data_IF_824391633182
#
_entry.id   IF_824391633182
#
_cell.length_a   1.000
_cell.length_b   1.000
_cell.length_c   1.000
_cell.angle_alpha   90.00
_cell.angle_beta   90.00
_cell.angle_gamma   90.00
#
_symmetry.space_group_name_H-M   'P 1'
#
loop_
_entity.id
_entity.type
_entity.pdbx_description
1 polymer ?
#
# COMPACT_ATOMS: atom_id res chain seq x y z
N UNK A 1 -25.03 -0.38 42.61
CA UNK A 1 -23.77 -0.30 41.73
C UNK A 1 -23.56 -0.15 40.57
N UNK A 2 -23.17 1.50 40.89
CA UNK A 2 -22.94 2.40 39.46
C UNK A 2 -21.90 3.04 39.78
N UNK A 3 -20.82 3.17 40.68
CA UNK A 3 -19.76 3.48 41.32
C UNK A 3 -19.01 3.06 41.17
N UNK A 4 -18.64 1.36 41.35
CA UNK A 4 -17.58 0.70 41.04
C UNK A 4 -17.01 0.71 39.63
N UNK A 5 -17.70 1.05 38.34
CA UNK A 5 -17.35 0.86 37.17
C UNK A 5 -16.63 2.01 36.85
N UNK A 6 -16.23 3.06 37.51
CA UNK A 6 -15.72 4.38 36.78
C UNK A 6 -14.15 4.63 37.93
N UNK A 7 -14.30 3.36 38.80
CA UNK A 7 -12.90 3.11 39.63
C UNK A 7 -12.17 2.29 38.61
N UNK A 8 -12.52 1.32 37.70
CA UNK A 8 -11.72 0.27 36.86
C UNK A 8 -11.28 0.91 35.78
N UNK A 9 -11.90 1.85 35.30
CA UNK A 9 -11.79 2.67 33.85
C UNK A 9 -10.36 3.72 34.45
N UNK A 10 -10.34 4.30 35.44
CA UNK A 10 -9.75 5.17 36.05
C UNK A 10 -8.06 4.35 36.31
N UNK A 11 -8.05 3.21 36.75
CA UNK A 11 -6.50 2.45 37.15
C UNK A 11 -6.36 2.05 36.16
N UNK A 12 -6.98 1.61 35.04
CA UNK A 12 -6.40 1.56 33.49
C UNK A 12 -5.68 2.45 32.95
N UNK A 13 -5.74 3.85 33.02
CA UNK A 13 -4.99 4.36 32.87
C UNK A 13 -3.99 5.12 33.35
N UNK A 14 -3.37 4.45 34.61
CA UNK A 14 -2.52 4.92 35.52
C UNK A 14 -1.13 3.99 35.88
N UNK A 15 -1.10 2.57 35.53
CA UNK A 15 0.26 1.66 35.43
C UNK A 15 0.55 0.56 34.01
N UNK A 16 0.68 1.28 32.94
CA UNK A 16 1.69 0.54 32.08
C UNK A 16 2.61 1.17 31.39
N UNK A 17 3.23 2.78 32.30
CA UNK A 17 4.52 3.04 31.50
C UNK A 17 4.97 2.47 31.93
N UNK A 18 5.26 0.77 32.13
CA UNK A 18 6.49 -0.08 31.81
C UNK A 18 7.47 0.51 31.49
N UNK A 19 8.29 1.08 31.44
CA UNK A 19 9.40 1.51 30.40
C UNK A 19 10.56 0.33 29.86
N UNK A 20 9.62 -0.64 28.91
CA UNK A 20 10.56 -1.57 28.16
C UNK A 20 11.13 -0.27 27.37
N UNK A 21 12.54 -1.21 27.02
CA UNK A 21 13.31 0.10 26.31
C UNK A 21 12.86 0.32 24.87
N UNK A 22 12.29 1.11 24.89
CA UNK A 22 12.27 1.58 23.30
C UNK A 22 14.19 1.55 22.44
N UNK A 23 14.07 0.87 21.68
CA UNK A 23 14.99 0.26 20.93
C UNK A 23 15.32 1.98 20.54
N UNK A 24 16.22 2.97 20.98
CA UNK A 24 16.32 4.30 20.58
C UNK A 24 16.36 3.94 19.06
N UNK A 25 15.76 4.30 18.29
CA UNK A 25 15.65 4.62 17.16
C UNK A 25 16.91 5.74 17.72
N UNK A 26 18.07 5.77 16.78
CA UNK A 26 18.75 6.72 16.89
C UNK A 26 19.01 8.15 16.29
N UNK A 27 18.04 9.01 17.40
CA UNK A 27 17.56 10.55 17.09
C UNK A 27 18.34 11.33 16.43
N UNK A 28 19.83 10.73 16.58
CA UNK A 28 21.33 11.42 16.16
C UNK A 28 21.47 11.49 14.88
N UNK A 29 20.44 10.43 14.04
CA UNK A 29 20.55 10.29 11.81
C UNK A 29 19.42 11.21 12.02
N UNK A 30 18.26 11.25 12.59
CA UNK A 30 16.91 12.35 11.88
C UNK A 30 16.93 13.64 11.67
N UNK A 31 18.10 13.97 12.52
CA UNK A 31 18.38 15.73 12.78
C UNK A 31 18.12 16.59 11.22
N UNK A 32 18.19 15.87 9.82
CA UNK A 32 17.92 17.15 9.26
C UNK A 32 16.77 16.92 7.78
N UNK A 33 15.78 16.09 8.23
CA UNK A 33 14.83 15.53 7.05
C UNK A 33 13.39 16.10 7.63
N UNK A 34 12.91 16.50 6.49
CA UNK A 34 11.74 17.46 6.31
C UNK A 34 10.76 16.94 5.38
N UNK A 35 9.52 16.73 5.85
CA UNK A 35 8.41 16.84 5.03
C UNK A 35 7.45 17.86 5.06
N UNK A 36 7.01 18.26 3.97
CA UNK A 36 6.13 19.35 3.35
C UNK A 36 5.01 19.20 2.24
N UNK A 37 3.07 19.02 2.31
CA UNK A 37 2.51 18.51 1.94
C UNK A 37 1.69 19.96 1.57
N UNK A 38 1.38 20.06 0.16
CA UNK A 38 0.47 20.99 -0.13
C UNK A 38 -0.32 20.70 -0.35
N UNK A 39 -1.79 20.40 -0.19
CA UNK A 39 -2.63 19.51 -0.47
C UNK A 39 -4.08 20.27 -1.56
N UNK A 40 -3.63 21.42 -2.30
CA UNK A 40 -4.50 22.01 -2.99
C UNK A 40 -4.44 21.50 -4.64
N UNK A 41 -5.25 20.14 -4.72
CA UNK A 41 -4.98 19.86 -5.37
C UNK A 41 -5.85 20.15 -7.33
N UNK A 42 -7.02 21.34 -6.52
CA UNK A 42 -7.10 21.58 -8.01
C UNK A 42 -6.15 23.28 -8.53
N UNK A 43 -5.03 23.68 -7.29
CA UNK A 43 -4.36 24.85 -8.22
C UNK A 43 -3.06 24.11 -8.17
N UNK A 44 -2.85 22.78 -7.62
CA UNK A 44 -1.75 21.68 -7.98
C UNK A 44 -0.69 21.62 -6.88
N UNK A 45 -1.09 20.29 -6.30
CA UNK A 45 -0.89 19.54 -4.69
C UNK A 45 0.72 19.39 -5.25
N UNK A 46 1.53 19.16 -3.73
CA UNK A 46 2.59 19.16 -3.93
C UNK A 46 2.95 18.53 -2.64
N UNK A 47 4.20 17.97 -2.76
CA UNK A 47 4.67 17.15 -1.66
C UNK A 47 6.42 17.15 -2.13
N UNK A 48 6.57 17.79 -0.96
CA UNK A 48 8.31 18.41 -1.29
C UNK A 48 9.32 17.12 0.60
N UNK A 49 9.87 16.74 0.26
CA UNK A 49 10.63 15.61 1.06
C UNK A 49 12.35 16.30 0.71
N UNK A 50 12.95 16.40 2.24
CA UNK A 50 14.12 16.34 1.95
C UNK A 50 15.15 15.66 3.25
N UNK A 51 16.36 15.49 2.85
CA UNK A 51 17.14 15.00 3.91
C UNK A 51 18.18 15.77 3.51
N UNK A 52 19.78 15.54 3.97
CA UNK A 52 20.90 16.31 4.56
C UNK A 52 21.25 15.96 2.84
N UNK A 53 21.48 15.33 2.12
CA UNK A 53 21.45 15.11 0.53
C UNK A 53 20.97 15.12 -0.69
N UNK A 54 19.96 15.22 -0.61
CA UNK A 54 18.54 15.00 -1.53
C UNK A 54 17.15 15.86 -1.40
N UNK A 55 16.72 16.57 -2.27
CA UNK A 55 15.32 16.92 -2.54
C UNK A 55 14.27 16.55 -3.24
N UNK A 56 13.09 15.69 -2.93
CA UNK A 56 12.12 15.22 -4.05
C UNK A 56 11.03 15.85 -3.71
N UNK A 57 10.57 15.93 -4.82
CA UNK A 57 9.25 16.62 -4.93
C UNK A 57 8.36 16.59 -5.60
N UNK A 58 7.29 15.84 -5.02
CA UNK A 58 6.57 15.73 -5.94
C UNK A 58 5.06 16.87 -6.28
N UNK A 59 4.59 16.63 -7.61
CA UNK A 59 3.97 17.87 -7.92
C UNK A 59 2.39 17.37 -8.82
N UNK A 60 1.38 17.46 -8.50
CA UNK A 60 0.11 17.46 -9.67
C UNK A 60 -0.95 18.37 -9.83
N UNK A 61 -1.45 17.85 -10.84
CA UNK A 61 -2.30 19.27 -11.62
C UNK A 61 -3.59 18.16 -12.07
N UNK A 62 -4.61 18.32 -11.88
CA UNK A 62 -5.47 17.88 -13.03
C UNK A 62 -6.66 18.73 -13.56
N UNK A 63 -6.69 18.64 -15.10
CA UNK A 63 -7.28 19.75 -16.01
C UNK A 63 -8.11 18.55 -16.94
N UNK A 64 -9.52 19.04 -16.89
CA UNK A 64 -10.47 17.84 -17.96
C UNK A 64 -10.12 16.37 -17.20
N UNK A 65 -9.94 15.94 -16.42
CA UNK A 65 -9.74 14.85 -15.93
C UNK A 65 -8.36 14.31 -15.97
N UNK A 66 -7.78 14.53 -16.90
CA UNK A 66 -6.36 14.21 -17.32
C UNK A 66 -5.74 14.47 -16.16
N UNK A 67 -4.99 13.94 -14.72
CA UNK A 67 -4.06 13.96 -14.01
C UNK A 67 -2.48 13.98 -14.38
N UNK A 68 -1.73 15.06 -14.47
CA UNK A 68 -0.81 14.91 -14.84
C UNK A 68 -0.03 15.48 -13.46
N UNK A 69 1.30 14.28 -13.09
CA UNK A 69 2.17 14.21 -12.09
C UNK A 69 3.77 14.68 -12.34
N UNK A 70 4.28 15.00 -11.70
CA UNK A 70 6.13 15.58 -12.16
C UNK A 70 6.47 14.99 -10.78
N UNK A 71 7.75 13.69 -10.56
CA UNK A 71 8.70 13.65 -9.67
C UNK A 71 9.73 14.21 -10.31
N UNK A 72 10.34 15.11 -9.30
CA UNK A 72 11.77 15.66 -9.23
C UNK A 72 12.83 15.30 -7.93
N UNK A 73 14.25 14.25 -8.25
CA UNK A 73 14.97 14.63 -7.41
C UNK A 73 15.97 15.68 -7.50
N UNK A 74 16.23 16.26 -6.72
CA UNK A 74 17.70 16.91 -6.80
C UNK A 74 18.77 16.28 -5.58
N UNK A 75 20.37 16.83 -5.74
CA UNK A 75 21.15 16.59 -4.91
C UNK A 75 20.49 18.37 -4.46
N UNK A 76 21.28 18.56 -3.23
CA UNK A 76 20.98 19.49 -2.30
C UNK A 76 22.37 20.78 -2.61
N UNK A 77 23.56 19.89 -2.90
CA UNK A 77 25.25 20.29 -2.34
C UNK A 77 25.41 20.89 -3.92
N UNK A 78 24.82 20.17 -5.25
CA UNK A 78 25.00 20.64 -6.27
C UNK A 78 23.91 21.40 -7.33
N UNK A 79 23.04 21.61 -6.28
CA UNK A 79 21.52 21.41 -7.03
C UNK A 79 21.48 21.27 -8.30
N UNK A 80 21.94 19.92 -8.67
CA UNK A 80 21.35 19.08 -10.01
C UNK A 80 20.33 18.02 -10.09
N UNK A 81 19.43 18.09 -10.69
CA UNK A 81 18.15 17.00 -10.92
C UNK A 81 18.75 15.83 -11.75
N UNK A 82 19.27 14.98 -10.31
CA UNK A 82 19.69 13.58 -10.44
C UNK A 82 18.64 12.44 -11.25
N UNK A 83 16.69 12.73 -11.19
CA UNK A 83 16.07 12.14 -11.66
C UNK A 83 14.68 13.42 -11.62
N UNK A 84 14.35 13.08 -12.95
CA UNK A 84 12.88 13.56 -13.05
C UNK A 84 12.08 12.60 -14.01
N UNK A 85 10.42 12.81 -13.88
CA UNK A 85 9.84 11.79 -14.42
C UNK A 85 8.45 12.57 -14.76
N UNK A 86 7.78 12.69 -15.60
CA UNK A 86 6.56 13.25 -15.75
C UNK A 86 5.64 12.29 -16.13
N UNK A 87 4.21 11.54 -15.16
CA UNK A 87 3.62 10.48 -15.35
C UNK A 87 2.05 11.42 -15.97
N UNK A 88 1.38 11.28 -16.60
CA UNK A 88 0.03 11.12 -16.79
C UNK A 88 -1.11 10.19 -17.02
N UNK A 89 -2.19 10.34 -16.26
CA UNK A 89 -3.02 9.34 -16.24
C UNK A 89 -4.77 9.69 -16.72
N UNK A 90 -5.19 9.75 -17.66
CA UNK A 90 -6.54 10.28 -18.12
C UNK A 90 -7.63 8.90 -17.19
N UNK A 91 -8.17 9.63 -16.12
CA UNK A 91 -9.48 8.93 -15.23
C UNK A 91 -10.78 9.06 -15.72
N UNK A 92 -10.85 9.56 -17.35
CA UNK A 92 -11.68 8.89 -18.13
C UNK A 92 -11.92 7.33 -19.42
N UNK A 93 -10.26 6.82 -18.91
CA UNK A 93 -10.80 5.51 -19.50
C UNK A 93 -11.09 4.75 -18.64
N UNK A 94 -12.15 4.23 -19.25
CA UNK A 94 -12.83 2.97 -18.29
C UNK A 94 -11.69 2.14 -18.28
N UNK A 95 -11.83 1.16 -16.43
CA UNK A 95 -10.97 0.56 -15.92
C UNK A 95 -9.58 0.81 -15.70
N UNK A 96 -9.16 2.63 -15.88
CA UNK A 96 -7.98 2.89 -15.70
C UNK A 96 -7.05 2.13 -14.46
N UNK A 97 -7.74 1.67 -13.41
CA UNK A 97 -7.35 1.20 -11.99
C UNK A 97 -6.57 -0.11 -12.23
N UNK A 98 -7.32 -1.11 -13.46
CA UNK A 98 -7.16 -2.87 -13.38
C UNK A 98 -5.99 -2.14 -14.41
N UNK A 99 -5.43 -1.45 -15.25
CA UNK A 99 -4.68 -1.40 -15.96
C UNK A 99 -3.16 -0.46 -15.94
N UNK A 100 -3.34 0.30 -14.78
CA UNK A 100 -2.11 0.93 -14.23
C UNK A 100 -0.78 0.40 -14.02
N UNK A 101 -0.76 -0.76 -13.46
CA UNK A 101 0.30 -1.44 -13.40
C UNK A 101 1.28 -1.86 -14.94
N UNK A 102 0.75 -1.99 -15.96
CA UNK A 102 0.70 -2.21 -17.47
C UNK A 102 1.61 -1.22 -17.75
N UNK A 103 1.43 0.24 -17.11
CA UNK A 103 1.62 1.55 -17.59
C UNK A 103 3.07 1.83 -16.50
N UNK A 104 2.93 1.79 -15.59
CA UNK A 104 4.02 1.32 -14.61
C UNK A 104 5.11 0.91 -15.28
N UNK A 105 4.74 -0.67 -15.30
CA UNK A 105 6.22 -1.08 -16.10
C UNK A 105 6.63 -0.76 -17.28
N UNK A 106 6.03 -0.23 -17.96
CA UNK A 106 5.88 0.23 -19.45
C UNK A 106 7.40 1.57 -19.06
N UNK A 107 6.65 2.21 -18.34
CA UNK A 107 7.48 3.33 -17.80
C UNK A 107 8.82 2.95 -17.33
N UNK A 108 8.58 2.22 -16.38
CA UNK A 108 9.63 1.51 -15.30
C UNK A 108 11.22 1.10 -16.46
N UNK A 109 10.28 0.41 -17.77
CA UNK A 109 11.34 -0.30 -19.02
C UNK A 109 12.06 0.59 -19.82
N UNK A 110 11.52 1.82 -19.98
CA UNK A 110 11.77 2.98 -20.46
C UNK A 110 13.12 3.46 -19.74
N UNK A 111 12.81 3.69 -18.28
CA UNK A 111 13.38 4.99 -17.61
C UNK A 111 14.77 3.86 -17.25
N UNK A 112 14.50 2.88 -16.74
CA UNK A 112 15.39 2.23 -16.48
C UNK A 112 16.94 2.24 -17.10
N UNK A 113 16.81 2.39 -18.50
CA UNK A 113 18.10 2.04 -19.49
C UNK A 113 18.66 3.53 -19.52
N UNK A 114 18.11 4.35 -18.80
CA UNK A 114 18.94 5.58 -18.25
C UNK A 114 19.91 5.69 -17.35
N UNK A 115 19.96 4.98 -16.55
CA UNK A 115 20.95 5.17 -15.43
C UNK A 115 21.91 3.85 -14.87
N UNK A 116 22.82 3.40 -14.39
CA UNK A 116 23.30 2.55 -13.90
C UNK A 116 22.53 1.86 -12.79
N UNK A 117 22.70 0.44 -12.51
CA UNK A 117 22.42 0.06 -11.21
C UNK A 117 22.80 0.65 -10.10
N UNK A 118 23.95 1.25 -9.62
CA UNK A 118 24.07 1.56 -8.86
C UNK A 118 23.16 2.88 -8.32
N UNK A 119 22.99 4.31 -9.35
CA UNK A 119 22.51 5.28 -9.31
C UNK A 119 21.27 4.63 -9.15
N UNK A 120 20.42 3.48 -9.92
CA UNK A 120 18.98 3.43 -9.38
C UNK A 120 18.96 3.10 -7.97
N UNK A 121 20.00 1.96 -7.31
CA UNK A 121 20.22 1.78 -5.86
C UNK A 121 19.93 2.61 -4.99
N UNK A 122 20.82 3.69 -4.81
CA UNK A 122 20.91 5.53 -4.46
C UNK A 122 19.62 5.49 -5.05
N UNK A 123 19.06 5.58 -5.37
CA UNK A 123 17.86 6.28 -5.82
C UNK A 123 16.53 5.79 -5.16
N UNK A 124 16.45 4.37 -5.28
CA UNK A 124 15.58 3.47 -4.39
C UNK A 124 15.53 3.51 -2.63
N UNK A 125 16.61 3.83 -2.79
CA UNK A 125 17.12 3.66 -0.97
C UNK A 125 16.66 5.37 -0.23
N UNK A 126 16.41 6.47 -1.17
CA UNK A 126 16.38 7.38 -0.73
C UNK A 126 14.90 7.58 -1.19
N UNK A 127 13.94 6.93 -1.46
CA UNK A 127 12.90 6.60 -1.87
C UNK A 127 11.93 6.07 -0.70
N UNK A 128 12.62 4.90 0.30
CA UNK A 128 12.25 3.81 1.05
C UNK A 128 11.55 4.86 2.38
N UNK A 129 12.92 5.73 3.04
CA UNK A 129 12.38 6.58 4.75
C UNK A 129 11.20 7.22 4.12
N UNK A 130 10.95 7.90 3.04
CA UNK A 130 9.88 8.91 2.75
C UNK A 130 8.83 8.16 2.72
N UNK A 131 8.81 6.88 1.86
CA UNK A 131 7.45 6.34 1.48
C UNK A 131 7.40 5.80 2.95
N UNK A 132 7.42 4.97 3.78
CA UNK A 132 7.68 5.42 5.42
C UNK A 132 7.13 6.49 6.36
N UNK A 133 7.66 7.55 6.11
CA UNK A 133 7.06 8.77 6.54
C UNK A 133 5.91 9.33 5.70
N UNK A 134 5.82 9.32 4.79
CA UNK A 134 4.65 9.67 3.76
C UNK A 134 3.23 8.59 4.15
N UNK A 135 3.54 7.61 4.33
CA UNK A 135 2.20 6.29 5.28
C UNK A 135 1.81 6.54 6.33
N UNK A 136 2.74 7.57 7.23
CA UNK A 136 2.28 7.63 8.54
C UNK A 136 1.27 9.81 8.39
N UNK A 137 1.78 10.09 7.78
CA UNK A 137 1.06 11.70 7.44
C UNK A 137 0.24 11.41 6.58
N UNK A 138 -0.66 10.05 6.07
CA UNK A 138 -1.88 10.00 5.39
C UNK A 138 -3.03 9.18 5.99
N UNK A 139 -4.22 10.15 5.96
CA UNK A 139 -5.36 9.28 6.58
C UNK A 139 -5.76 8.04 5.20
N UNK A 140 -6.75 7.52 5.60
CA UNK A 140 -6.99 6.42 4.33
C UNK A 140 -8.06 7.74 3.37
N UNK A 141 -8.84 8.11 4.23
CA UNK A 141 -9.43 9.26 3.00
C UNK A 141 -8.76 10.23 2.19
N UNK A 142 -7.42 10.11 2.39
CA UNK A 142 -6.16 10.79 1.33
C UNK A 142 -5.93 10.01 0.58
N UNK A 143 -5.90 8.34 0.24
CA UNK A 143 -5.61 7.74 -0.69
C UNK A 143 -6.47 7.75 -1.75
N UNK A 144 -8.36 8.63 -1.98
CA UNK A 144 -8.44 8.79 -3.28
C UNK A 144 -8.08 10.02 -3.60
N UNK A 145 -7.02 10.94 -3.11
CA UNK A 145 -6.58 11.84 -3.72
C UNK A 145 -5.48 12.21 -4.79
N UNK A 146 -5.38 12.52 -5.98
CA UNK A 146 -4.60 12.66 -6.60
C UNK A 146 -3.34 12.81 -6.91
N UNK A 147 -3.06 13.65 -5.82
CA UNK A 147 -1.65 14.07 -5.14
C UNK A 147 -1.04 12.35 -4.51
N UNK A 148 -1.63 11.73 -4.10
CA UNK A 148 -1.61 10.98 -3.55
C UNK A 148 -1.12 9.24 -4.13
N UNK A 149 -2.41 9.19 -4.68
CA UNK A 149 -2.36 8.03 -5.67
C UNK A 149 -1.36 8.19 -6.88
N UNK A 150 -1.15 9.37 -7.51
CA UNK A 150 0.01 10.17 -8.35
C UNK A 150 1.62 9.79 -7.52
N UNK A 151 2.07 10.48 -6.34
CA UNK A 151 2.79 10.21 -5.61
C UNK A 151 3.05 8.75 -5.73
N UNK A 152 2.45 7.66 -4.97
CA UNK A 152 2.29 5.95 -5.22
C UNK A 152 2.88 5.51 -6.66
N UNK A 153 2.34 6.10 -7.40
CA UNK A 153 1.99 5.52 -9.33
C UNK A 153 3.71 5.52 -8.97
N UNK A 154 4.47 6.88 -8.97
CA UNK A 154 5.52 7.48 -9.43
C UNK A 154 6.82 6.64 -8.52
N UNK A 155 6.52 6.51 -6.91
CA UNK A 155 7.03 5.33 -6.32
C UNK A 155 7.13 4.39 -7.22
N UNK A 156 6.16 3.72 -7.16
CA UNK A 156 6.38 2.15 -7.73
C UNK A 156 6.93 2.14 -9.01
N UNK A 157 6.86 3.19 -9.91
CA UNK A 157 7.73 3.21 -11.19
C UNK A 157 9.66 2.85 -10.60
N UNK A 158 9.61 3.68 -9.74
CA UNK A 158 10.83 3.72 -9.20
C UNK A 158 11.40 1.85 -8.59
N UNK A 159 10.63 1.88 -7.66
CA UNK A 159 10.73 0.21 -7.24
C UNK A 159 10.43 -0.97 -8.02
N UNK A 160 9.99 -0.90 -8.86
CA UNK A 160 9.79 -1.52 -10.29
C UNK A 160 11.32 -1.83 -10.59
N UNK A 161 12.26 -0.52 -11.44
CA UNK A 161 12.98 -0.37 -11.71
C UNK A 161 14.24 -1.23 -10.92
N UNK A 162 14.27 -0.85 -9.71
CA UNK A 162 14.75 -1.34 -8.51
C UNK A 162 14.94 -2.78 -8.40
N UNK A 163 13.78 -3.68 -8.80
CA UNK A 163 13.35 -4.90 -8.30
C UNK A 163 13.68 -5.59 -9.70
N UNK A 164 13.78 -5.03 -11.12
CA UNK A 164 14.26 -5.75 -11.93
C UNK A 164 15.49 -5.97 -12.31
N UNK A 165 16.44 -5.59 -11.72
CA UNK A 165 17.74 -5.63 -11.29
C UNK A 165 17.89 -6.95 -10.56
N UNK A 166 17.12 -7.54 -9.59
CA UNK A 166 17.42 -8.54 -8.83
C UNK A 166 16.99 -9.59 -9.51
N UNK A 167 15.66 -9.84 -9.85
CA UNK A 167 14.24 -10.55 -10.73
C UNK A 167 14.99 -10.28 -12.27
N UNK A 168 15.40 -9.95 -12.92
CA UNK A 168 15.42 -9.42 -13.97
C UNK A 168 13.98 -9.21 -15.09
N UNK A 169 13.06 -9.01 -14.45
CA UNK A 169 12.01 -8.53 -14.87
C UNK A 169 11.26 -6.95 -14.38
N UNK A 170 10.89 -6.29 -15.07
CA UNK A 170 9.71 -5.35 -14.29
C UNK A 170 8.46 -5.50 -14.24
N UNK A 171 8.64 -6.28 -12.98
CA UNK A 171 7.39 -6.95 -12.54
C UNK A 171 7.01 -6.06 -11.45
N UNK A 172 5.54 -5.79 -11.64
CA UNK A 172 4.27 -4.49 -11.04
C UNK A 172 3.07 -5.19 -10.94
N UNK A 173 2.97 -6.42 -9.86
CA UNK A 173 1.10 -6.80 -9.86
C UNK A 173 0.09 -5.48 -9.09
N UNK A 174 -0.91 -5.28 -9.27
CA UNK A 174 -1.53 -4.00 -8.75
C UNK A 174 -2.38 -4.91 -7.17
N UNK A 175 -1.99 -3.98 -5.87
CA UNK A 175 -2.84 -4.24 -4.79
C UNK A 175 -4.23 -4.29 -4.96
N UNK A 176 -4.88 -5.82 -4.69
CA UNK A 176 -6.48 -5.62 -4.90
C UNK A 176 -6.85 -4.37 -4.28
N UNK A 177 -6.95 -4.07 -2.99
CA UNK A 177 -7.07 -2.69 -2.24
C UNK A 177 -7.50 -1.28 -3.28
N UNK A 178 -6.09 -1.43 -4.07
CA UNK A 178 -6.18 -0.28 -5.43
C UNK A 178 -6.92 -0.36 -6.15
N UNK A 179 -7.35 -1.75 -6.66
CA UNK A 179 -8.78 -1.79 -7.45
C UNK A 179 -9.87 -1.27 -7.19
N UNK A 180 -10.09 -1.46 -5.64
CA UNK A 180 -11.66 -1.22 -5.11
C UNK A 180 -11.56 0.31 -4.53
N UNK A 181 -10.71 0.91 -4.35
CA UNK A 181 -10.69 2.33 -3.86
C UNK A 181 -10.19 2.20 -2.65
N UNK A 182 -9.92 1.47 -1.45
CA UNK A 182 -9.21 1.66 -0.44
C UNK A 182 -8.25 2.04 -0.05
N UNK A 183 -7.10 1.77 -1.15
CA UNK A 183 -5.29 1.73 -0.99
C UNK A 183 -4.87 2.43 -2.04
N UNK A 184 -4.04 3.32 -1.60
CA UNK A 184 -3.62 3.68 -2.41
C UNK A 184 -2.63 2.65 -3.38
N UNK A 185 -2.31 3.09 -5.16
CA UNK A 185 -1.47 2.38 -5.51
C UNK A 185 0.00 1.68 -5.03
N UNK A 186 -0.15 0.00 -4.98
CA UNK A 186 1.45 -0.45 -4.64
C UNK A 186 1.45 -1.77 -5.44
N UNK A 187 2.52 -2.08 -5.69
CA UNK A 187 2.94 -3.30 -6.30
C UNK A 187 2.74 -4.67 -4.86
N UNK A 188 2.27 -5.67 -5.17
CA UNK A 188 1.72 -6.37 -4.16
C UNK A 188 4.01 -7.02 -4.22
N UNK A 189 4.60 -7.43 -4.86
CA UNK A 189 5.73 -7.65 -4.81
C UNK A 189 6.54 -6.56 -3.63
N UNK A 190 6.03 -5.09 -3.47
CA UNK A 190 6.68 -4.47 -2.67
C UNK A 190 6.22 -4.25 -1.03
N UNK A 191 5.35 -4.72 -0.81
CA UNK A 191 4.66 -4.93 0.19
C UNK A 191 4.98 -6.27 1.30
N UNK A 192 5.39 -6.09 2.47
CA UNK A 192 5.70 -6.87 3.45
C UNK A 192 5.14 -7.22 4.36
N UNK A 193 4.47 -7.99 5.17
CA UNK A 193 3.70 -8.55 6.27
C UNK A 193 4.73 -8.53 7.52
N UNK A 194 4.28 -8.13 8.69
CA UNK A 194 5.27 -7.86 10.13
C UNK A 194 4.63 -9.34 10.69
N UNK A 195 5.58 -10.14 10.46
CA UNK A 195 5.33 -12.20 10.23
C UNK A 195 4.73 -11.83 12.22
N UNK A 196 4.69 -11.50 13.27
CA UNK A 196 4.36 -11.21 14.66
C UNK A 196 2.93 -10.92 14.60
N UNK A 197 2.93 -9.50 14.16
CA UNK A 197 1.22 -9.32 14.39
C UNK A 197 0.47 -10.36 13.25
N UNK A 198 1.36 -10.55 11.98
CA UNK A 198 0.21 -11.09 11.31
C UNK A 198 -0.18 -12.72 12.27
N UNK A 199 0.94 -13.35 13.28
CA UNK A 199 0.95 -14.69 13.51
C UNK A 199 -0.17 -14.58 14.59
N UNK A 200 0.06 -13.63 15.52
CA UNK A 200 -1.10 -13.12 16.67
C UNK A 200 -2.85 -13.11 15.93
N UNK A 201 -3.02 -12.34 15.01
CA UNK A 201 -3.60 -12.06 14.76
C UNK A 201 -4.81 -13.29 13.56
N UNK A 202 -3.68 -14.34 13.24
CA UNK A 202 -4.30 -15.37 12.82
C UNK A 202 -4.49 -16.43 13.96
N UNK A 203 -3.79 -16.24 15.22
CA UNK A 203 -3.83 -17.46 16.20
C UNK A 203 -5.12 -16.92 16.72
N UNK A 204 -5.62 -15.53 16.82
CA UNK A 204 -6.88 -14.74 17.73
C UNK A 204 -7.85 -15.24 16.46
N UNK A 205 -8.00 -15.17 15.47
CA UNK A 205 -8.95 -15.88 14.24
C UNK A 205 -8.87 -16.91 14.12
N UNK A 206 -8.00 -17.90 14.53
CA UNK A 206 -8.12 -19.68 13.88
C UNK A 206 -9.19 -20.19 13.34
N UNK A 207 -10.02 -19.85 13.87
CA UNK A 207 -11.40 -20.67 13.37
C UNK A 207 -11.90 -19.97 12.26
N UNK A 208 -11.87 -18.76 12.09
CA UNK A 208 -12.47 -18.18 11.18
C UNK A 208 -11.60 -18.64 9.95
N UNK A 209 -10.39 -18.31 10.08
CA UNK A 209 -9.28 -19.01 9.15
C UNK A 209 -9.11 -20.28 8.77
N UNK A 210 -9.44 -21.13 9.10
CA UNK A 210 -9.26 -22.48 9.11
C UNK A 210 -10.75 -23.05 8.73
N UNK A 211 -11.89 -22.06 8.47
CA UNK A 211 -13.16 -22.92 7.63
C UNK A 211 -12.83 -21.91 6.06
N UNK A 212 -12.06 -21.14 5.46
CA UNK A 212 -11.74 -21.05 4.32
C UNK A 212 -11.13 -22.02 3.20
N UNK A 213 -11.15 -22.10 2.08
CA UNK A 213 -10.51 -22.65 1.12
C UNK A 213 -8.87 -22.18 0.91
N UNK A 214 -8.26 -23.33 1.88
CA UNK A 214 -6.51 -22.91 1.62
C UNK A 214 -6.62 -22.30 3.37
N UNK A 215 -7.02 -21.74 4.05
CA UNK A 215 -6.83 -20.86 5.03
C UNK A 215 -6.28 -21.74 6.40
N UNK A 216 -6.11 -23.05 5.99
CA UNK A 216 -5.18 -24.01 7.32
C UNK A 216 -3.47 -24.15 6.38
N UNK A 217 -3.74 -24.13 5.10
CA UNK A 217 -2.23 -24.15 4.54
C UNK A 217 -2.12 -22.30 4.57
N UNK A 218 -2.76 -21.58 4.51
CA UNK A 218 -1.97 -20.08 4.98
C UNK A 218 -1.60 -19.72 6.26
N UNK A 219 -2.38 -20.13 7.44
CA UNK A 219 -2.04 -20.50 9.08
C UNK A 219 -0.49 -21.18 9.22
N UNK A 220 -0.55 -22.16 8.51
CA UNK A 220 0.69 -22.85 8.50
C UNK A 220 1.92 -22.40 7.98
N UNK A 221 1.65 -21.63 7.01
CA UNK A 221 2.57 -21.28 6.47
C UNK A 221 3.25 -19.74 7.27
N UNK A 222 2.20 -19.19 7.60
CA UNK A 222 2.26 -18.18 8.66
C UNK A 222 3.33 -18.43 10.08
N UNK A 223 2.42 -19.34 10.69
CA UNK A 223 3.17 -20.18 11.61
C UNK A 223 4.73 -20.62 11.50
N UNK A 224 5.26 -21.21 10.64
CA UNK A 224 6.28 -21.74 10.00
C UNK A 224 7.01 -20.52 10.08
N UNK A 225 6.82 -19.66 8.98
CA UNK A 225 7.58 -18.42 9.60
C UNK A 225 7.32 -17.71 11.18
N UNK A 226 6.82 -17.89 11.59
CA UNK A 226 7.12 -16.95 12.86
C UNK A 226 8.13 -18.15 13.48
N UNK A 227 8.03 -19.50 13.76
CA UNK A 227 8.66 -20.34 14.40
C UNK A 227 9.97 -20.04 14.18
N UNK A 228 10.26 -19.69 12.74
CA UNK A 228 11.51 -19.15 12.28
C UNK A 228 11.65 -18.61 12.45
N UNK A 229 11.30 -17.60 12.95
CA UNK A 229 11.98 -15.79 13.64
C UNK A 229 11.79 -15.00 12.39
N UNK A 230 10.89 -15.60 11.56
CA UNK A 230 11.03 -14.37 10.28
C UNK A 230 10.49 -13.02 10.90
N UNK A 231 11.35 -11.94 10.46
CA UNK A 231 10.30 -10.85 10.96
C UNK A 231 9.64 -10.40 10.01
N UNK A 232 9.21 -10.85 8.98
CA UNK A 232 8.59 -10.05 7.76
C UNK A 232 8.76 -11.25 6.64
N UNK A 233 6.94 -11.18 6.11
CA UNK A 233 6.80 -12.16 5.10
C UNK A 233 6.56 -11.18 3.98
N UNK A 234 6.45 -11.68 2.84
CA UNK A 234 6.55 -11.05 1.47
C UNK A 234 5.60 -11.44 0.87
N UNK A 235 4.30 -10.25 0.63
CA UNK A 235 3.19 -10.36 0.73
C UNK A 235 3.08 -11.36 -0.91
N UNK A 236 4.09 -11.17 -2.13
CA UNK A 236 3.72 -12.06 -3.20
C UNK A 236 3.70 -14.21 -2.72
N UNK A 237 4.60 -13.90 -1.49
CA UNK A 237 5.08 -15.33 -0.91
C UNK A 237 4.15 -15.91 -0.41
N UNK A 238 3.73 -15.21 0.32
CA UNK A 238 1.99 -15.19 1.13
C UNK A 238 0.78 -15.47 -0.12
N UNK A 239 0.84 -15.05 -0.66
CA UNK A 239 -0.18 -14.33 -1.93
C UNK A 239 -0.26 -16.17 -2.52
N UNK A 240 1.01 -16.43 -3.13
CA UNK A 240 1.16 -17.34 -3.64
C UNK A 240 0.67 -18.90 -3.01
N UNK A 241 0.52 -19.07 -1.60
CA UNK A 241 -0.06 -20.08 -1.14
C UNK A 241 -1.18 -19.83 -1.13
N UNK A 242 -2.25 -18.61 -1.42
CA UNK A 242 -3.64 -18.73 -1.37
C UNK A 242 -4.18 -18.84 -3.09
N UNK A 243 -3.20 -17.95 -4.25
CA UNK A 243 -3.17 -18.16 -5.55
C UNK A 243 -2.08 -17.78 -6.20
N UNK A 244 -1.76 -17.99 -7.33
CA UNK A 244 -0.53 -17.68 -7.88
C UNK A 244 -0.94 -16.39 -8.73
N UNK A 245 0.04 -15.76 -8.94
CA UNK A 245 0.49 -14.18 -9.58
C UNK A 245 -0.15 -14.23 -11.26
N UNK A 246 0.18 -15.51 -11.89
CA UNK A 246 -0.53 -15.70 -12.98
C UNK A 246 -1.99 -15.81 -12.94
N UNK A 247 -2.46 -16.65 -11.89
CA UNK A 247 -4.03 -17.06 -12.46
C UNK A 247 -4.95 -15.03 -11.55
N UNK A 248 -4.11 -13.92 -10.95
CA UNK A 248 -4.44 -12.77 -10.82
C UNK A 248 -4.50 -12.38 -11.69
N UNK A 249 -3.32 -12.27 -12.49
CA UNK A 249 -3.29 -11.27 -13.87
C UNK A 249 -4.12 -11.94 -14.83
N UNK A 250 -4.22 -12.97 -15.30
CA UNK A 250 -5.00 -13.43 -15.83
C UNK A 250 -6.45 -13.17 -15.90
N UNK A 251 -6.73 -13.25 -14.43
CA UNK A 251 -8.43 -12.68 -14.21
C UNK A 251 -8.51 -11.39 -14.66
N UNK A 252 -7.81 -10.43 -14.11
CA UNK A 252 -7.53 -8.89 -14.58
C UNK A 252 -7.46 -9.07 -16.24
N UNK A 253 -6.74 -9.67 -17.04
CA UNK A 253 -6.49 -9.36 -18.68
C UNK A 253 -7.88 -9.69 -19.50
N UNK A 254 -8.75 -10.53 -18.66
CA UNK A 254 -9.51 -11.14 -19.05
C UNK A 254 -10.95 -10.89 -19.17
N UNK A 255 -11.07 -9.77 -18.13
CA UNK A 255 -12.09 -8.93 -17.89
C UNK A 255 -12.60 -8.18 -18.76
N UNK A 256 -13.94 -8.86 -19.25
CA UNK A 256 -15.32 -8.33 -20.06
C UNK A 256 -16.15 -7.56 -18.98
N UNK A 257 -16.71 -6.45 -19.39
CA UNK A 257 -17.46 -5.08 -19.26
C UNK A 257 -18.87 -6.20 -19.07
N UNK A 258 -19.15 -6.70 -20.57
CA UNK A 258 -20.81 -6.57 -20.99
C UNK A 258 -21.23 -8.13 -20.14
N UNK A 259 -20.22 -8.88 -19.48
CA UNK A 259 -20.93 -9.77 -18.64
C UNK A 259 -21.26 -9.39 -17.12
N UNK A 260 -21.83 -8.43 -17.15
CA UNK A 260 -22.25 -8.07 -15.70
C UNK A 260 -23.65 -8.53 -15.41
N UNK A 261 -23.34 -9.80 -15.52
CA UNK A 261 -24.70 -10.83 -15.53
C UNK A 261 -24.91 -10.90 -13.85
N UNK A 262 -25.81 -10.76 -13.19
CA UNK A 262 -26.89 -10.81 -11.48
C UNK A 262 -25.68 -11.50 -10.58
N UNK A 263 -25.29 -11.41 -9.71
CA UNK A 263 -24.66 -11.66 -8.64
C UNK A 263 -25.16 -12.79 -7.83
N UNK A 264 -24.78 -14.39 -8.74
CA UNK A 264 -25.34 -15.68 -7.64
C UNK A 264 -25.03 -15.65 -6.58
N UNK A 265 -23.96 -15.09 -5.83
CA UNK A 265 -23.60 -15.06 -4.22
C UNK A 265 -23.26 -13.87 -3.50
N UNK A 266 -24.25 -12.84 -3.88
CA UNK A 266 -24.50 -11.82 -3.00
C UNK A 266 -24.41 -10.35 -4.01
N UNK A 267 -24.88 -9.27 -2.80
CA UNK A 267 -24.35 -8.16 -3.31
C UNK A 267 -23.12 -7.84 -1.99
N UNK A 268 -22.53 -6.50 -2.07
CA UNK A 268 -21.52 -6.78 -1.40
C UNK A 268 -21.80 -5.35 -0.18
N UNK A 269 -21.59 -5.45 0.92
CA UNK A 269 -21.85 -4.26 2.07
C UNK A 269 -20.31 -3.62 2.78
N UNK A 270 -20.37 -2.40 2.54
CA UNK A 270 -19.36 -1.69 3.15
C UNK A 270 -17.76 -2.00 3.34
N UNK A 271 -17.45 -3.06 3.71
CA UNK A 271 -16.06 -2.88 4.05
C UNK A 271 -15.31 -4.83 3.91
N UNK A 272 -15.25 -5.31 2.71
CA UNK A 272 -14.81 -6.24 1.89
C UNK A 272 -14.99 -6.54 0.99
N UNK A 273 -14.08 -6.33 -0.13
CA UNK A 273 -14.59 -6.61 -1.76
C UNK A 273 -16.22 -6.63 -1.83
N UNK A 274 -17.01 -5.72 -1.07
CA UNK A 274 -18.37 -6.03 -0.76
C UNK A 274 -19.03 -4.83 -0.19
N UNK A 275 -19.01 -3.66 -0.65
CA UNK A 275 -20.21 -2.48 -0.40
C UNK A 275 -19.11 -1.35 -0.19
N UNK A 276 -19.26 0.03 -0.42
CA UNK A 276 -20.54 0.90 -0.84
C UNK A 276 -20.62 0.72 -1.81
N UNK A 277 -20.03 -0.14 -2.75
CA UNK A 277 -21.01 0.08 -4.67
C UNK A 277 -21.94 -1.27 -4.78
N UNK A 278 -23.15 -0.71 -5.44
CA UNK A 278 -23.98 -1.73 -6.36
C UNK A 278 -22.98 -2.22 -7.53
N UNK A 279 -22.95 -3.46 -7.20
CA UNK A 279 -21.89 -4.45 -8.18
C UNK A 279 -21.26 -5.77 -7.36
N UNK A 280 -21.12 -6.63 -8.91
CA UNK A 280 -20.91 -7.64 -7.95
C UNK A 280 -19.37 -8.02 -7.64
N UNK A 281 -19.56 -8.53 -6.32
CA UNK A 281 -17.91 -9.42 -6.28
C UNK A 281 -17.24 -10.71 -6.76
N UNK A 282 -16.49 -10.13 -8.02
CA UNK A 282 -16.33 -11.26 -9.01
C UNK A 282 -14.88 -12.28 -8.72
N UNK A 283 -14.57 -12.01 -6.93
CA UNK A 283 -13.87 -13.11 -6.54
C UNK A 283 -13.86 -13.71 -5.30
N UNK A 284 -14.13 -14.42 -4.74
CA UNK A 284 -13.57 -14.90 -3.64
C UNK A 284 -12.69 -15.71 -3.64
N UNK A 285 -11.68 -15.18 -2.54
CA UNK A 285 -10.49 -15.75 -1.91
C UNK A 285 -10.46 -14.92 -0.65
N UNK A 286 -8.97 -15.84 -0.06
CA UNK A 286 -9.24 -15.73 1.63
C UNK A 286 -8.78 -14.25 1.89
N UNK A 287 -9.04 -13.24 0.88
CA UNK A 287 -8.57 -11.56 0.99
C UNK A 287 -9.98 -10.82 1.20
N UNK A 288 -10.74 -11.38 1.08
CA UNK A 288 -12.34 -11.08 2.13
C UNK A 288 -12.57 -11.00 3.20
N UNK A 289 -11.66 -11.99 3.70
CA UNK A 289 -11.78 -12.49 4.96
C UNK A 289 -10.80 -11.53 5.97
N UNK A 290 -9.60 -11.93 5.37
CA UNK A 290 -8.68 -10.38 6.12
C UNK A 290 -9.04 -8.68 5.83
N UNK A 291 -9.30 -8.83 5.60
CA UNK A 291 -10.55 -7.61 5.63
C UNK A 291 -11.46 -7.78 6.29
N UNK A 292 -11.99 -8.16 6.53
CA UNK A 292 -13.63 -8.33 6.97
C UNK A 292 -13.28 -8.77 8.48
N UNK A 293 -12.36 -9.36 9.28
CA UNK A 293 -11.07 -9.40 10.21
C UNK A 293 -10.50 -8.09 11.22
N UNK A 294 -10.03 -7.74 10.25
CA UNK A 294 -9.36 -6.57 10.68
C UNK A 294 -10.28 -5.04 10.95
N UNK A 295 -11.59 -5.83 10.78
CA UNK A 295 -13.15 -4.35 10.75
C UNK A 295 -13.52 -4.10 12.24
N UNK A 296 -13.33 -5.77 13.40
CA UNK A 296 -14.21 -5.62 14.02
C UNK A 296 -14.38 -4.82 15.46
N UNK A 297 -13.09 -3.64 15.55
CA UNK A 297 -13.59 -2.59 15.94
C UNK A 297 -13.67 -0.95 16.05
N UNK A 298 -14.42 -0.89 14.80
CA UNK A 298 -14.55 0.15 13.90
C UNK A 298 -15.58 1.06 13.79
N UNK A 299 -15.55 2.55 13.85
CA UNK A 299 -16.48 3.03 14.11
C UNK A 299 -16.56 4.32 12.82
N UNK A 300 -15.85 4.12 11.73
CA UNK A 300 -15.41 5.26 10.46
C UNK A 300 -16.06 4.72 9.48
N UNK A 301 -16.73 5.10 8.04
CA UNK A 301 -16.85 4.44 7.11
C UNK A 301 -16.01 3.49 5.99
N UNK A 302 -15.01 3.39 6.49
CA UNK A 302 -14.12 2.33 6.19
C UNK A 302 -13.89 1.18 7.18
N UNK A 303 -13.17 0.57 7.27
CA UNK A 303 -13.19 -0.90 7.68
C UNK A 303 -12.08 -1.36 7.48
N UNK A 304 -11.50 -1.92 8.83
CA UNK A 304 -9.53 -1.89 8.89
C UNK A 304 -9.39 -0.71 9.11
N UNK A 305 -8.53 0.58 9.54
CA UNK A 305 -7.97 1.34 10.29
C UNK A 305 -9.07 2.65 10.53
N UNK A 306 -9.63 2.60 9.88
CA UNK A 306 -11.29 3.67 10.21
C UNK A 306 -11.69 3.31 11.41
N UNK A 307 -10.94 1.91 11.89
CA UNK A 307 -11.51 1.12 13.12
C UNK A 307 -10.52 1.73 14.38
N UNK A 308 -11.39 2.85 14.75
CA UNK A 308 -11.14 3.02 15.89
C UNK A 308 -12.48 4.21 16.17
#
# INVERSE_FOLDING_TARGET
>A
MKHIVYYILLVLISVSCSRSSSKEIDESLIANETLTIDRNDIEGGKIIYSNSNFILVFSTKETNKLVNSKLEIKNINSNKVIYNNVFSLNKSEENYRLFIYKRIQSIASEIKRNKTQEQWKSISDLTENFVEKITYEFSIDDYESNLIQTTFYQLSILKTISRSYTDGACNCTPMPGYIVGELSFWCQEDFKFNTAKLFEYFSENKSEIYAYERGEKAFNYVEDAYLKNQTKIDYNQFFNVLDSRDQFLNSIDSFNIENRISCPFGEGGSLGCCGNYAGCCWYPSWWCLMHDIDCIGCTQWHCGPACQ
#
